data_IF_528746577910
#
_entry.id   IF_528746577910
#
_cell.length_a   1.000
_cell.length_b   1.000
_cell.length_c   1.000
_cell.angle_alpha   90.00
_cell.angle_beta   90.00
_cell.angle_gamma   90.00
#
_symmetry.space_group_name_H-M   'P 1'
#
loop_
_entity.id
_entity.type
_entity.pdbx_description
1 polymer ?
#
# COMPACT_ATOMS: atom_id res chain seq x y z
N UNK A 1 15.86 2.88 -4.78
CA UNK A 1 17.11 3.52 -4.97
C UNK A 1 18.21 2.65 -5.93
N UNK A 2 19.05 3.28 -6.84
CA UNK A 2 19.51 2.38 -7.63
C UNK A 2 20.87 2.40 -7.33
N UNK A 3 21.47 1.11 -7.34
CA UNK A 3 22.81 0.93 -6.98
C UNK A 3 23.78 0.38 -8.26
N UNK A 4 25.40 -0.09 -7.83
CA UNK A 4 25.74 -0.56 -8.59
C UNK A 4 27.19 -1.61 -7.87
N UNK A 5 26.97 -2.85 -8.59
CA UNK A 5 28.53 -4.11 -8.20
C UNK A 5 29.60 -3.10 -8.43
N UNK A 6 30.88 -3.78 -7.71
CA UNK A 6 31.91 -3.60 -8.08
C UNK A 6 32.13 -3.49 -9.64
N UNK A 7 31.99 -4.71 -10.16
CA UNK A 7 31.97 -5.25 -11.34
C UNK A 7 31.14 -4.34 -12.66
N UNK A 8 30.67 -3.09 -11.88
CA UNK A 8 29.46 -2.72 -12.87
C UNK A 8 27.85 -2.99 -13.40
N UNK A 9 27.59 -4.13 -12.97
CA UNK A 9 26.00 -4.27 -13.06
C UNK A 9 25.46 -3.46 -11.90
N UNK A 10 24.52 -3.25 -12.78
CA UNK A 10 23.26 -2.10 -11.92
C UNK A 10 22.19 -3.17 -10.81
N UNK A 11 21.45 -3.16 -9.77
CA UNK A 11 20.93 -3.36 -8.89
C UNK A 11 19.87 -2.71 -8.42
N UNK A 12 18.86 -2.68 -8.23
CA UNK A 12 17.92 -1.64 -7.52
C UNK A 12 17.33 -2.00 -6.65
N UNK A 13 17.36 -1.62 -5.43
CA UNK A 13 17.00 -2.00 -3.95
C UNK A 13 16.00 -1.30 -3.82
N UNK A 14 14.56 -1.44 -3.45
CA UNK A 14 13.19 -1.10 -2.72
C UNK A 14 13.36 -1.18 -1.49
N UNK A 15 13.25 -0.36 -0.66
CA UNK A 15 13.43 0.07 0.41
C UNK A 15 12.24 -0.33 1.20
N UNK A 16 11.72 -1.18 2.28
CA UNK A 16 10.64 -1.69 2.94
C UNK A 16 10.56 -1.63 4.09
N UNK A 17 11.30 -1.70 5.22
CA UNK A 17 12.01 -1.84 6.50
C UNK A 17 12.85 -1.99 7.54
N UNK A 18 12.94 -1.09 8.32
CA UNK A 18 13.81 -1.36 9.42
C UNK A 18 13.88 -2.75 9.70
N UNK A 19 14.70 -3.24 10.04
CA UNK A 19 14.78 -4.73 11.06
C UNK A 19 15.46 -4.19 12.80
N UNK A 20 15.64 -3.31 12.49
CA UNK A 20 16.18 -3.41 14.19
C UNK A 20 17.74 -3.10 14.63
N UNK A 21 18.04 -3.09 15.43
CA UNK A 21 19.60 -3.12 16.03
C UNK A 21 19.63 -4.58 16.11
N UNK A 22 18.56 -5.61 16.49
CA UNK A 22 18.50 -6.87 16.75
C UNK A 22 19.52 -7.81 15.41
N UNK A 23 18.98 -7.24 14.28
CA UNK A 23 19.39 -7.06 13.07
C UNK A 23 20.58 -6.26 12.81
N UNK A 24 21.77 -5.56 13.32
CA UNK A 24 22.53 -4.99 13.17
C UNK A 24 21.85 -4.08 12.07
N UNK A 25 21.06 -2.99 12.64
CA UNK A 25 20.38 -1.65 12.09
C UNK A 25 20.41 -2.50 10.33
N UNK A 26 19.96 -3.75 10.10
CA UNK A 26 19.52 -3.61 8.41
C UNK A 26 18.06 -3.64 8.17
N UNK A 27 18.18 -3.32 6.98
CA UNK A 27 16.51 -3.17 6.24
C UNK A 27 16.84 -4.13 5.17
N UNK A 28 15.41 -4.52 5.12
CA UNK A 28 14.40 -5.51 4.14
C UNK A 28 14.54 -4.57 3.15
N UNK A 29 14.80 -5.21 2.12
CA UNK A 29 14.83 -4.34 0.68
C UNK A 29 14.47 -5.72 -0.32
N UNK A 30 13.67 -5.49 -1.13
CA UNK A 30 13.19 -5.93 -2.30
C UNK A 30 14.79 -5.64 -3.47
N UNK A 31 15.34 -6.64 -4.38
CA UNK A 31 15.99 -6.80 -5.23
C UNK A 31 16.05 -6.87 -6.41
N UNK A 32 16.24 -6.16 -7.61
CA UNK A 32 16.14 -6.16 -8.98
C UNK A 32 17.30 -5.73 -9.71
N UNK A 33 18.41 -6.64 -10.87
CA UNK A 33 18.07 -8.18 -10.85
C UNK A 33 18.24 -8.98 -9.47
N UNK A 34 17.50 -9.81 -8.92
CA UNK A 34 17.81 -10.63 -7.21
C UNK A 34 18.64 -12.14 -7.94
N UNK A 35 18.71 -12.17 -9.04
CA UNK A 35 19.30 -13.17 -9.65
C UNK A 35 21.22 -13.21 -9.40
N UNK A 36 21.76 -14.26 -8.45
CA UNK A 36 22.90 -14.19 -8.74
C UNK A 36 23.38 -13.61 -7.89
N UNK A 37 23.10 -12.92 -6.49
CA UNK A 37 23.67 -11.90 -5.56
C UNK A 37 23.96 -13.02 -4.30
N UNK A 38 25.17 -12.51 -3.68
CA UNK A 38 25.55 -13.60 -2.80
C UNK A 38 25.29 -12.76 -1.57
N UNK A 39 25.46 -13.00 0.23
CA UNK A 39 26.05 -12.55 1.02
C UNK A 39 27.20 -11.53 1.22
N UNK A 40 27.50 -11.04 1.84
CA UNK A 40 28.75 -10.18 1.85
C UNK A 40 28.76 -9.21 0.22
N UNK A 41 27.82 -9.12 -0.58
CA UNK A 41 28.03 -8.65 -1.77
C UNK A 41 27.93 -6.83 -1.36
N UNK A 42 29.06 -6.12 -1.71
CA UNK A 42 29.18 -4.54 -1.73
C UNK A 42 28.26 -3.75 -2.40
N UNK A 43 27.47 -3.01 -2.48
CA UNK A 43 27.09 -2.50 -3.56
C UNK A 43 26.60 -1.04 -3.08
N UNK A 44 27.39 -0.28 -4.45
CA UNK A 44 27.58 1.69 -4.34
C UNK A 44 26.30 2.13 -4.35
N UNK A 45 26.32 3.24 -4.26
CA UNK A 45 24.91 4.09 -4.24
C UNK A 45 25.94 5.74 -4.38
N UNK A 46 26.32 6.22 -5.85
CA UNK A 46 27.25 7.27 -5.30
C UNK A 46 28.45 7.16 -4.65
N UNK A 47 28.36 7.95 -3.68
CA UNK A 47 29.36 8.14 -2.46
C UNK A 47 29.08 7.17 -1.12
N UNK A 48 27.85 6.55 -1.37
CA UNK A 48 27.44 5.61 -0.34
C UNK A 48 27.86 4.17 -0.57
N UNK A 49 27.80 3.15 0.59
CA UNK A 49 28.08 2.14 0.54
C UNK A 49 27.04 1.17 1.53
N UNK A 50 26.42 0.22 0.39
CA UNK A 50 25.70 -1.17 1.63
C UNK A 50 26.52 -2.07 1.19
N UNK A 51 26.28 -3.22 1.88
CA UNK A 51 26.14 -4.54 1.98
C UNK A 51 25.28 -5.62 2.01
N UNK A 52 25.20 -6.46 1.22
CA UNK A 52 23.78 -7.72 1.66
C UNK A 52 24.67 -8.60 2.35
N UNK A 53 23.59 -8.40 3.27
CA UNK A 53 23.73 -9.45 4.81
C UNK A 53 23.19 -10.96 4.35
N UNK A 54 22.25 -10.71 4.16
CA UNK A 54 21.01 -12.28 3.84
C UNK A 54 20.25 -12.03 3.08
N UNK A 55 19.51 -13.62 2.28
CA UNK A 55 18.76 -13.25 1.40
C UNK A 55 17.22 -14.00 2.18
N UNK A 56 16.30 -13.00 1.94
CA UNK A 56 14.85 -13.17 2.67
C UNK A 56 13.68 -13.79 1.74
N UNK A 57 14.45 -14.69 0.77
CA UNK A 57 13.52 -14.83 -0.20
C UNK A 57 12.79 -14.37 -1.25
N UNK A 58 12.16 -14.90 -2.25
CA UNK A 58 11.41 -13.76 -2.92
C UNK A 58 11.37 -12.66 -3.49
N UNK A 59 12.97 -12.51 -4.18
CA UNK A 59 13.75 -11.45 -3.93
C UNK A 59 13.93 -10.64 -2.95
N UNK A 60 13.34 -10.87 -1.99
CA UNK A 60 14.11 -9.43 -0.65
C UNK A 60 15.39 -10.00 0.37
N UNK A 61 16.17 -9.42 0.67
CA UNK A 61 17.11 -9.34 1.02
C UNK A 61 17.31 -8.37 2.50
N UNK A 62 18.19 -8.67 2.66
CA UNK A 62 18.63 -7.64 4.19
C UNK A 62 19.89 -6.85 4.17
N UNK A 63 20.07 -5.38 3.94
CA UNK A 63 21.20 -4.91 3.79
C UNK A 63 21.03 -3.88 4.92
N UNK A 64 22.83 -3.62 5.06
CA UNK A 64 22.98 -2.90 5.95
C UNK A 64 24.09 -2.03 5.56
N UNK A 65 23.58 -0.79 6.09
CA UNK A 65 24.71 0.51 6.25
C UNK A 65 24.80 1.64 7.28
N UNK A 66 25.78 2.71 7.52
CA UNK A 66 25.77 3.43 8.36
C UNK A 66 24.34 4.21 8.95
N UNK A 67 23.69 4.80 7.66
CA UNK A 67 22.82 5.46 7.53
C UNK A 67 21.65 5.42 6.63
N UNK A 68 21.03 4.45 6.39
CA UNK A 68 20.17 4.33 5.87
C UNK A 68 18.78 5.43 5.10
N UNK A 69 18.12 6.08 6.36
CA UNK A 69 17.69 7.23 6.20
C UNK A 69 18.34 8.47 4.96
N UNK A 70 19.65 8.55 5.41
CA UNK A 70 20.35 9.97 4.68
C UNK A 70 20.76 9.16 3.75
N UNK A 71 20.94 8.12 3.59
CA UNK A 71 21.39 7.73 2.03
C UNK A 71 20.33 7.49 0.94
N UNK A 72 18.64 7.52 1.47
CA UNK A 72 17.66 7.48 0.72
C UNK A 72 17.36 9.06 0.57
N UNK A 73 17.68 10.02 1.48
CA UNK A 73 17.56 10.99 1.58
C UNK A 73 18.10 11.55 0.48
N UNK A 74 19.74 11.79 0.23
CA UNK A 74 19.98 11.45 -0.73
C UNK A 74 20.35 11.44 -2.41
N UNK A 75 20.06 10.06 -2.21
CA UNK A 75 20.62 8.95 -3.18
C UNK A 75 18.86 8.23 -3.76
N UNK A 76 17.87 8.23 -2.59
CA UNK A 76 16.83 7.49 -3.00
C UNK A 76 15.87 8.43 -3.98
N UNK A 77 15.22 7.18 -5.02
CA UNK A 77 13.92 7.75 -5.64
C UNK A 77 12.82 7.32 -4.88
N UNK A 78 11.36 7.79 -5.20
CA UNK A 78 10.41 7.29 -4.81
C UNK A 78 9.87 6.14 -6.05
N UNK A 79 9.65 5.08 -5.38
CA UNK A 79 8.96 4.10 -6.53
C UNK A 79 7.57 4.93 -6.81
N UNK A 80 7.41 5.10 -8.02
CA UNK A 80 6.14 5.61 -8.50
C UNK A 80 5.46 3.85 -9.34
N UNK A 81 4.58 3.88 -9.46
CA UNK A 81 3.92 3.04 -10.36
C UNK A 81 3.91 3.63 -11.79
N UNK A 82 4.19 2.24 -12.28
CA UNK A 82 4.82 2.34 -13.84
C UNK A 82 4.22 3.32 -14.99
N UNK A 83 2.80 3.59 -14.68
CA UNK A 83 1.69 4.31 -15.32
C UNK A 83 1.96 6.21 -15.07
N UNK A 84 2.90 6.23 -13.80
CA UNK A 84 3.68 7.92 -13.70
C UNK A 84 4.16 8.08 -13.64
N UNK A 85 4.26 8.92 -14.77
CA UNK A 85 5.70 9.56 -15.11
C UNK A 85 6.25 9.87 -13.71
N UNK A 86 7.87 9.47 -13.63
CA UNK A 86 8.53 10.59 -12.76
C UNK A 86 9.57 11.48 -12.95
N UNK A 87 8.43 12.46 -12.32
CA UNK A 87 9.08 13.91 -12.16
C UNK A 87 8.69 14.36 -10.50
N UNK A 88 9.31 15.58 -10.37
CA UNK A 88 9.79 15.79 -9.24
C UNK A 88 8.55 16.40 -8.46
N UNK A 89 7.33 17.15 -9.14
CA UNK A 89 5.94 16.96 -8.77
C UNK A 89 5.52 15.82 -8.67
N UNK A 90 4.94 14.67 -9.37
CA UNK A 90 4.64 13.65 -9.29
C UNK A 90 4.99 12.98 -7.90
N UNK A 91 6.36 13.06 -7.72
CA UNK A 91 7.12 12.39 -6.60
C UNK A 91 6.23 13.16 -4.90
N UNK A 92 6.87 14.78 -5.15
CA UNK A 92 6.31 15.21 -4.06
C UNK A 92 4.34 15.08 -4.00
N UNK A 93 3.70 14.84 -4.88
CA UNK A 93 2.02 14.69 -4.44
C UNK A 93 1.86 13.27 -4.31
N UNK A 94 3.26 12.10 -4.23
CA UNK A 94 2.72 10.90 -4.15
C UNK A 94 2.90 10.37 -2.72
N UNK A 95 2.25 11.32 -2.05
CA UNK A 95 2.32 10.75 -0.63
C UNK A 95 0.70 11.61 0.18
N UNK A 96 0.22 11.51 1.02
CA UNK A 96 -1.06 11.85 1.72
C UNK A 96 -0.28 12.44 2.53
N UNK A 97 -1.16 13.57 2.63
CA UNK A 97 -1.14 15.06 4.07
C UNK A 97 -1.27 14.13 5.94
N UNK A 98 -1.18 13.34 5.29
CA UNK A 98 -1.45 12.52 7.00
C UNK A 98 -0.25 10.88 7.01
N UNK A 99 0.53 10.67 6.18
CA UNK A 99 1.77 10.00 6.01
C UNK A 99 3.02 10.61 6.93
N UNK A 100 2.69 9.45 7.80
CA UNK A 100 3.93 9.20 9.57
C UNK A 100 5.00 7.93 9.18
N UNK A 101 4.78 7.05 8.74
CA UNK A 101 5.44 5.54 9.31
C UNK A 101 6.11 5.50 7.61
N UNK A 102 7.34 5.58 7.72
CA UNK A 102 8.02 5.51 6.29
C UNK A 102 8.05 3.77 6.09
N UNK A 103 8.07 2.92 4.75
CA UNK A 103 8.17 1.83 4.44
C UNK A 103 7.19 1.43 3.43
N UNK A 104 6.36 1.51 2.93
CA UNK A 104 5.51 1.40 2.14
C UNK A 104 5.81 2.01 0.87
N UNK A 105 5.68 0.49 -0.31
CA UNK A 105 6.58 1.01 -1.50
C UNK A 105 5.09 1.39 -2.59
N UNK A 106 4.11 1.65 -2.01
CA UNK A 106 3.14 2.52 -2.75
C UNK A 106 1.88 3.33 -1.40
N UNK A 107 1.66 4.25 -2.42
CA UNK A 107 1.15 5.64 -1.76
C UNK A 107 -0.49 4.78 -1.62
N UNK A 108 -1.31 5.25 -0.51
CA UNK A 108 -2.79 5.08 -0.75
C UNK A 108 -3.53 5.77 -1.22
N UNK A 109 -3.59 5.73 -2.59
CA UNK A 109 -3.74 6.36 -3.27
C UNK A 109 -5.35 7.59 -3.52
N UNK A 110 -6.13 7.04 -2.44
CA UNK A 110 -7.61 7.15 -2.53
C UNK A 110 -7.58 8.45 -1.35
N UNK A 111 -5.91 8.29 -0.55
CA UNK A 111 -6.05 9.29 0.54
C UNK A 111 -5.77 10.43 0.08
N UNK A 112 -5.23 10.90 -1.32
CA UNK A 112 -4.63 11.97 -1.61
C UNK A 112 -6.33 12.94 -2.09
N UNK A 113 -7.01 12.46 -2.23
CA UNK A 113 -8.91 13.13 -2.16
C UNK A 113 -9.19 14.20 -0.36
N UNK A 114 -7.99 13.64 0.40
CA UNK A 114 -7.94 14.36 1.37
C UNK A 114 -7.12 15.52 1.78
N UNK A 115 -7.16 16.69 1.89
CA UNK A 115 -6.01 17.48 2.25
C UNK A 115 -6.66 17.78 3.81
N UNK A 116 -5.95 18.75 4.17
CA UNK A 116 -5.68 19.66 5.55
C UNK A 116 -7.59 20.15 6.05
N UNK A 117 -7.84 20.83 5.09
CA UNK A 117 -9.08 21.31 5.23
C UNK A 117 -10.75 20.73 5.07
N UNK A 118 -10.46 19.44 4.41
CA UNK A 118 -11.59 18.22 4.74
C UNK A 118 -11.34 16.99 5.45
N UNK A 119 -9.91 16.84 6.22
CA UNK A 119 -9.68 16.62 7.42
C UNK A 119 -10.38 17.44 8.12
N UNK A 120 -10.16 18.43 8.74
CA UNK A 120 -10.98 19.35 9.35
C UNK A 120 -12.43 19.53 9.67
N UNK A 121 -13.12 19.86 8.18
CA UNK A 121 -13.93 19.70 7.59
C UNK A 121 -14.79 18.52 8.16
N UNK A 122 -14.10 16.90 8.48
CA UNK A 122 -15.15 16.00 8.28
C UNK A 122 -14.81 15.74 10.43
N UNK A 123 -13.64 16.60 11.08
CA UNK A 123 -13.90 16.73 12.47
C UNK A 123 -14.76 17.52 12.78
N UNK A 124 -14.97 18.78 12.31
CA UNK A 124 -15.50 19.48 12.60
C UNK A 124 -17.91 18.91 12.50
N UNK A 125 -17.76 18.19 11.54
CA UNK A 125 -19.21 17.77 11.35
C UNK A 125 -19.12 16.44 12.36
N UNK A 126 -18.39 16.07 13.39
CA UNK A 126 -18.75 15.78 14.54
C UNK A 126 -18.37 13.67 13.97
N UNK A 127 -17.54 14.04 12.64
CA UNK A 127 -16.97 12.53 12.79
C UNK A 127 -15.44 12.36 13.45
N UNK A 128 -15.23 11.30 14.19
CA UNK A 128 -13.86 11.03 14.31
C UNK A 128 -12.56 10.26 13.57
N UNK A 129 -11.28 10.23 13.55
CA UNK A 129 -10.43 10.32 12.70
C UNK A 129 -9.73 9.49 13.49
N UNK A 130 -9.54 8.18 12.65
CA UNK A 130 -8.75 7.05 13.10
C UNK A 130 -7.99 6.35 12.01
N UNK A 131 -6.19 6.35 12.45
CA UNK A 131 -5.52 5.93 11.90
C UNK A 131 -5.09 5.01 11.84
N UNK A 132 -4.88 4.03 10.33
CA UNK A 132 -4.03 2.30 10.65
C UNK A 132 -2.99 2.63 9.48
N UNK A 133 -1.97 2.03 9.64
CA UNK A 133 -1.14 2.07 8.82
C UNK A 133 -0.87 0.12 8.14
N UNK A 134 -0.44 -0.07 6.83
CA UNK A 134 -0.52 -0.69 6.04
C UNK A 134 0.87 -0.91 5.37
N UNK A 135 1.96 -1.30 5.47
CA UNK A 135 3.06 -1.22 4.24
C UNK A 135 2.50 -1.78 3.16
N UNK A 136 2.13 -1.28 1.97
CA UNK A 136 2.39 -1.93 0.83
C UNK A 136 3.41 -2.23 0.02
N UNK A 137 3.16 -3.45 -0.51
CA UNK A 137 4.66 -4.24 -1.00
C UNK A 137 4.44 -3.99 -2.41
N UNK A 138 5.19 -4.18 -3.10
CA UNK A 138 5.08 -4.01 -4.89
C UNK A 138 4.39 -5.05 -5.52
N UNK A 139 3.45 -5.83 -4.84
CA UNK A 139 2.78 -7.19 -5.58
C UNK A 139 1.27 -6.42 -5.94
N UNK A 140 1.09 -5.10 -5.30
CA UNK A 140 -0.42 -4.78 -5.24
C UNK A 140 -1.28 -4.23 -5.85
N UNK A 141 -0.22 -3.43 -7.26
CA UNK A 141 -0.32 -3.31 -8.71
C UNK A 141 -0.15 -4.31 -9.23
N UNK A 142 0.06 -5.78 -9.34
CA UNK A 142 -0.10 -6.22 -10.45
C UNK A 142 -1.30 -6.74 -10.67
N UNK A 143 -1.74 -7.07 -11.95
CA UNK A 143 -2.91 -7.49 -12.62
C UNK A 143 -2.94 -9.25 -11.81
N UNK A 144 -4.36 -9.61 -11.89
CA UNK A 144 -4.75 -11.21 -11.32
C UNK A 144 -4.37 -11.88 -12.88
N UNK A 145 -3.85 -12.89 -12.33
CA UNK A 145 -2.94 -13.25 -13.37
C UNK A 145 -3.93 -14.88 -13.49
N UNK A 146 -3.98 -15.24 -12.79
CA UNK A 146 -4.98 -16.76 -11.80
C UNK A 146 -6.20 -16.80 -13.18
N UNK A 147 -6.71 -18.09 -13.44
CA UNK A 147 -8.23 -18.21 -13.84
C UNK A 147 -9.31 -18.08 -13.18
N UNK A 148 -8.88 -18.14 -11.58
CA UNK A 148 -10.03 -17.67 -10.85
C UNK A 148 -9.50 -17.09 -9.78
N UNK A 149 -10.31 -16.07 -8.97
CA UNK A 149 -9.86 -14.99 -8.08
C UNK A 149 -9.42 -15.78 -7.00
N UNK A 150 -10.10 -16.71 -6.75
CA UNK A 150 -9.95 -17.58 -5.42
C UNK A 150 -8.60 -17.85 -5.13
N UNK A 151 -7.49 -18.42 -6.32
CA UNK A 151 -6.66 -19.31 -6.88
C UNK A 151 -5.49 -18.10 -6.64
N UNK A 152 -5.31 -16.93 -6.57
CA UNK A 152 -4.71 -15.52 -6.30
C UNK A 152 -3.89 -15.40 -5.03
N UNK A 153 -2.92 -15.87 -4.86
CA UNK A 153 -2.12 -15.52 -3.61
C UNK A 153 -1.71 -13.98 -3.84
N UNK A 154 -2.52 -13.50 -2.47
CA UNK A 154 -1.68 -12.08 -2.03
C UNK A 154 -0.49 -11.86 -1.27
N UNK A 155 0.41 -11.13 -1.81
CA UNK A 155 1.67 -11.35 -1.05
C UNK A 155 1.40 -10.36 0.28
N UNK A 156 2.31 -10.97 1.70
CA UNK A 156 2.32 -10.70 2.82
C UNK A 156 2.56 -9.37 2.96
N UNK A 157 1.30 -7.73 3.61
CA UNK A 157 1.56 -6.84 3.99
C UNK A 157 1.51 -6.43 5.07
N UNK A 158 2.57 -5.87 5.68
CA UNK A 158 2.71 -5.90 7.32
C UNK A 158 1.86 -4.54 7.87
N UNK A 159 0.52 -4.63 8.27
CA UNK A 159 -0.47 -3.67 8.78
C UNK A 159 -0.46 -3.36 10.86
N UNK A 160 -0.61 -2.19 10.92
CA UNK A 160 -0.47 -2.07 12.36
C UNK A 160 -2.25 -1.57 12.61
N UNK A 161 -2.99 -1.79 13.87
CA UNK A 161 -4.20 -0.84 13.76
C UNK A 161 -3.73 -1.00 15.31
N UNK A 162 -3.58 0.59 15.99
CA UNK A 162 -2.91 1.22 17.26
C UNK A 162 -3.93 0.74 18.11
N UNK A 163 -4.16 0.90 19.19
CA UNK A 163 -4.85 0.89 20.07
C UNK A 163 -6.20 1.56 20.44
N UNK A 164 -5.79 2.89 20.10
CA UNK A 164 -6.68 4.48 19.60
C UNK A 164 -7.71 4.33 18.40
N UNK A 165 -7.03 3.65 17.64
CA UNK A 165 -8.08 3.36 16.59
C UNK A 165 -8.58 2.19 16.47
N UNK A 166 -8.31 1.38 16.96
CA UNK A 166 -9.15 0.20 17.46
C UNK A 166 -10.52 0.35 18.20
N UNK A 167 -9.95 1.20 19.70
CA UNK A 167 -11.30 1.94 20.32
C UNK A 167 -11.95 3.02 19.71
N UNK A 168 -11.55 3.80 18.76
CA UNK A 168 -12.58 4.49 17.62
C UNK A 168 -13.38 3.95 16.89
N UNK A 169 -12.73 2.56 16.04
CA UNK A 169 -13.58 2.10 15.37
C UNK A 169 -14.49 1.02 16.08
N UNK A 170 -14.11 0.45 16.72
CA UNK A 170 -15.26 -0.23 17.81
C UNK A 170 -16.38 0.72 18.34
N UNK A 171 -15.91 2.19 18.79
CA UNK A 171 -17.05 2.38 19.10
C UNK A 171 -17.59 3.14 17.91
N UNK A 172 -17.90 3.44 16.95
CA UNK A 172 -18.31 4.09 15.89
C UNK A 172 -19.53 3.02 15.71
N UNK A 173 -20.81 4.00 15.31
CA UNK A 173 -21.65 3.58 14.22
C UNK A 173 -21.22 3.51 13.18
N UNK A 174 -20.59 3.99 12.30
CA UNK A 174 -20.32 3.98 11.32
C UNK A 174 -19.05 3.81 10.60
N UNK A 175 -18.32 2.86 10.18
CA UNK A 175 -16.62 2.92 9.86
C UNK A 175 -16.50 2.96 7.92
N UNK A 176 -16.39 4.81 7.96
CA UNK A 176 -15.80 4.93 6.49
C UNK A 176 -14.47 4.26 6.30
N UNK A 177 -13.86 3.78 5.77
CA UNK A 177 -12.72 3.11 4.90
C UNK A 177 -12.27 3.83 3.61
N UNK A 178 -11.51 5.08 4.38
CA UNK A 178 -10.72 6.02 3.45
C UNK A 178 -9.24 4.81 2.69
N UNK A 179 -9.94 4.21 1.41
CA UNK A 179 -8.65 3.14 0.67
C UNK A 179 -9.46 2.01 0.68
N UNK A 180 -9.36 1.06 -0.02
CA UNK A 180 -8.77 -0.33 -0.31
C UNK A 180 -7.84 -1.23 0.62
N UNK A 181 -6.60 -0.43 1.02
CA UNK A 181 -5.53 -0.35 2.06
C UNK A 181 -5.96 -0.42 3.89
N UNK A 182 -6.89 0.72 3.27
CA UNK A 182 -7.44 1.01 5.07
C UNK A 182 -8.14 -0.46 5.14
N UNK A 183 -9.43 -0.51 4.32
CA UNK A 183 -10.47 -1.55 4.88
C UNK A 183 -9.50 -3.19 4.64
N UNK A 184 -8.66 -3.38 3.84
CA UNK A 184 -8.35 -4.60 3.97
C UNK A 184 -7.80 -4.63 5.67
N UNK A 185 -7.04 -3.82 6.06
CA UNK A 185 -6.33 -3.82 7.26
C UNK A 185 -7.40 -3.81 8.03
N UNK A 186 -8.25 -3.11 8.44
CA UNK A 186 -9.46 -3.17 9.41
C UNK A 186 -10.11 -4.17 9.00
N UNK A 187 -10.28 -5.25 8.13
CA UNK A 187 -10.87 -6.48 7.71
C UNK A 187 -10.11 -7.76 7.95
N UNK A 188 -8.78 -7.30 7.99
CA UNK A 188 -7.99 -8.50 8.36
C UNK A 188 -7.48 -8.63 9.79
N UNK A 189 -7.91 -7.11 10.42
CA UNK A 189 -7.82 -6.92 12.46
C UNK A 189 -9.34 -7.82 13.18
N UNK A 190 -10.49 -7.84 11.76
CA UNK A 190 -11.29 -8.30 12.41
C UNK A 190 -11.70 -9.81 12.55
N UNK A 191 -10.94 -10.34 11.51
CA UNK A 191 -10.32 -11.80 11.26
C UNK A 191 -9.43 -12.42 12.40
N UNK A 192 -8.63 -11.35 12.28
CA UNK A 192 -7.53 -12.65 13.17
C UNK A 192 -7.66 -11.96 14.33
N UNK A 193 -8.34 -11.07 14.61
CA UNK A 193 -8.27 -10.34 16.20
C UNK A 193 -6.84 -9.78 16.69
N UNK A 194 -5.84 -10.00 15.39
CA UNK A 194 -4.55 -9.65 15.74
C UNK A 194 -4.25 -8.15 15.10
N UNK A 195 -4.11 -6.89 15.86
CA UNK A 195 -3.57 -5.35 15.88
C UNK A 195 -2.51 -5.62 14.84
N UNK A 196 -1.36 -6.21 14.88
CA UNK A 196 -0.38 -6.23 14.29
C UNK A 196 0.09 -7.40 13.18
N UNK A 197 0.51 -7.54 12.27
CA UNK A 197 0.49 -8.59 11.61
C UNK A 197 1.32 -8.46 10.28
N UNK A 198 1.05 -9.83 9.64
CA UNK A 198 1.18 -9.65 8.11
C UNK A 198 -0.55 -9.93 8.06
N UNK A 199 -0.89 -8.43 6.96
CA UNK A 199 -2.21 -9.63 5.84
C UNK A 199 -1.94 -10.53 4.27
N UNK A 200 -2.39 -10.91 4.70
CA UNK A 200 -2.53 -11.88 3.34
C UNK A 200 -3.97 -11.83 2.65
N UNK A 201 -5.02 -10.90 3.39
CA UNK A 201 -6.53 -11.08 3.19
C UNK A 201 -6.81 -10.77 1.30
N UNK A 202 -7.20 -11.75 0.53
CA UNK A 202 -7.86 -10.85 -0.69
C UNK A 202 -8.87 -11.19 -0.36
N UNK A 203 -9.47 -10.04 -0.94
CA UNK A 203 -11.42 -9.46 -0.71
C UNK A 203 -11.77 -9.90 -1.79
N UNK A 204 -12.94 -10.42 -1.94
CA UNK A 204 -13.73 -10.62 -3.52
C UNK A 204 -14.72 -11.20 -3.74
N UNK A 205 -15.62 -11.24 -4.40
CA UNK A 205 -16.69 -11.09 -4.81
C UNK A 205 -17.55 -12.24 -3.39
N UNK A 206 -18.38 -12.06 -2.73
CA UNK A 206 -18.48 -13.64 -2.10
C UNK A 206 -18.00 -13.37 -0.56
N UNK A 207 -16.99 -12.36 -0.18
CA UNK A 207 -16.54 -12.27 1.26
C UNK A 207 -17.48 -11.60 2.01
N UNK A 208 -17.64 -11.82 3.09
CA UNK A 208 -18.37 -11.40 4.17
C UNK A 208 -17.61 -9.96 5.36
N UNK A 209 -17.81 -9.04 4.72
CA UNK A 209 -17.14 -7.75 5.57
C UNK A 209 -17.79 -7.33 7.28
N UNK A 210 -16.96 -6.96 8.00
CA UNK A 210 -17.10 -6.95 9.23
C UNK A 210 -16.95 -5.79 10.12
N UNK A 211 -16.70 -5.04 9.31
CA UNK A 211 -16.03 -3.49 10.28
C UNK A 211 -16.68 -2.66 9.40
N UNK A 212 -15.85 -2.34 7.61
CA UNK A 212 -16.24 -1.19 6.97
C UNK A 212 -17.25 -1.54 6.46
N UNK A 213 -18.52 -0.16 6.95
CA UNK A 213 -19.79 -0.07 6.63
C UNK A 213 -19.65 1.02 4.74
N UNK A 214 -19.10 2.08 4.72
CA UNK A 214 -18.66 2.84 3.69
C UNK A 214 -17.51 2.91 3.01
N UNK A 215 -17.10 2.97 1.63
CA UNK A 215 -15.60 2.79 1.39
C UNK A 215 -15.40 3.86 0.35
N UNK A 216 -14.42 4.81 0.36
CA UNK A 216 -14.21 6.06 -0.12
C UNK A 216 -12.85 5.17 -0.72
N UNK A 217 -12.50 5.41 -2.51
CA UNK A 217 -11.75 4.57 -3.03
C UNK A 217 -11.70 5.39 -4.42
N UNK A 218 -10.62 5.42 -5.43
CA UNK A 218 -10.08 5.90 -6.76
C UNK A 218 -11.03 4.64 -7.79
N UNK A 219 -11.42 5.10 -8.92
CA UNK A 219 -11.46 3.95 -10.16
C UNK A 219 -10.28 3.04 -10.05
N UNK A 220 -10.70 1.76 -10.14
CA UNK A 220 -9.04 0.49 -10.43
C UNK A 220 -9.12 0.28 -12.17
N UNK A 221 -8.76 -0.96 -12.07
CA UNK A 221 -8.33 -1.03 -13.41
C UNK A 221 -8.78 -2.38 -13.47
N UNK A 222 -9.66 -2.79 -14.70
CA UNK A 222 -9.71 -4.15 -14.82
C UNK A 222 -9.15 -5.07 -14.77
N UNK A 223 -9.30 -6.27 -13.93
CA UNK A 223 -8.56 -7.17 -13.55
C UNK A 223 -7.63 -7.17 -12.36
N UNK A 224 -7.64 -5.81 -11.58
CA UNK A 224 -7.12 -5.68 -10.19
C UNK A 224 -7.82 -6.55 -9.48
N UNK A 225 -6.37 -6.95 -8.23
CA UNK A 225 -7.19 -7.26 -7.23
C UNK A 225 -8.09 -5.79 -6.21
N UNK A 226 -7.93 -4.87 -6.46
CA UNK A 226 -8.73 -3.99 -5.98
C UNK A 226 -10.09 -3.37 -6.58
N UNK A 227 -10.72 -3.54 -7.87
CA UNK A 227 -12.00 -3.99 -8.19
C UNK A 227 -12.20 -5.23 -7.81
N UNK A 228 -11.69 -6.14 -7.96
CA UNK A 228 -12.33 -7.30 -7.12
C UNK A 228 -13.08 -6.82 -5.39
N UNK A 229 -12.36 -6.60 -4.99
CA UNK A 229 -12.54 -5.83 -3.68
C UNK A 229 -14.03 -4.99 -3.67
N UNK A 230 -13.64 -3.74 -4.48
CA UNK A 230 -14.73 -2.68 -4.62
C UNK A 230 -15.99 -3.38 -5.23
N UNK A 231 -15.87 -4.56 -6.40
CA UNK A 231 -16.90 -5.19 -6.28
C UNK A 231 -17.64 -6.51 -5.50
N UNK A 232 -16.89 -6.67 -4.52
CA UNK A 232 -17.69 -7.09 -3.21
C UNK A 232 -17.91 -6.44 -2.20
N UNK A 233 -17.40 -5.06 -2.49
CA UNK A 233 -17.89 -4.09 -1.43
C UNK A 233 -19.02 -3.56 -1.90
N UNK A 234 -19.38 -3.05 -3.14
CA UNK A 234 -20.84 -2.31 -3.80
C UNK A 234 -21.80 -3.14 -4.53
N UNK A 235 -21.08 -4.64 -4.48
CA UNK A 235 -21.92 -5.35 -5.59
C UNK A 235 -21.67 -5.75 -6.67
N UNK A 236 -21.49 -6.42 -7.57
CA UNK A 236 -20.98 -6.53 -9.23
C UNK A 236 -21.52 -5.77 -10.30
N UNK A 237 -22.99 -5.38 -10.31
CA UNK A 237 -23.91 -5.41 -11.28
C UNK A 237 -23.74 -3.96 -11.17
N UNK A 238 -24.22 -3.31 -9.39
CA UNK A 238 -23.89 -1.69 -9.75
C UNK A 238 -22.02 -1.28 -9.78
N UNK A 239 -21.70 -2.00 -9.47
CA UNK A 239 -19.77 -1.18 -9.59
C UNK A 239 -19.88 -1.47 -11.02
N UNK A 240 -20.30 -2.23 -12.10
CA UNK A 240 -20.73 -2.27 -13.32
C UNK A 240 -20.75 -0.98 -14.17
N UNK A 241 -22.06 -0.93 -13.67
CA UNK A 241 -22.79 0.66 -14.11
C UNK A 241 -22.29 1.43 -14.07
N UNK A 242 -21.89 1.74 -12.40
CA UNK A 242 -21.01 3.08 -12.12
C UNK A 242 -19.96 2.95 -13.23
N UNK A 243 -19.14 2.06 -13.32
CA UNK A 243 -17.55 2.62 -13.77
C UNK A 243 -17.96 2.33 -15.18
N UNK A 244 -19.21 2.02 -16.00
CA UNK A 244 -19.54 2.43 -17.49
C UNK A 244 -20.09 4.22 -17.51
N UNK A 245 -21.10 3.96 -16.62
CA UNK A 245 -21.54 5.97 -16.34
C UNK A 245 -19.96 6.78 -16.10
N UNK A 246 -19.13 6.17 -15.53
CA UNK A 246 -17.98 7.03 -15.32
C UNK A 246 -16.76 7.18 -16.98
N UNK A 247 -16.84 6.22 -16.99
CA UNK A 247 -16.07 6.51 -18.45
C UNK A 247 -17.10 6.88 -19.41
N UNK A 248 -18.20 7.17 -19.41
CA UNK A 248 -19.26 7.93 -20.50
C UNK A 248 -19.12 9.30 -20.08
N UNK A 249 -18.97 9.88 -18.67
CA UNK A 249 -18.84 11.17 -18.18
C UNK A 249 -17.77 11.48 -18.41
N UNK A 250 -16.49 10.76 -18.77
CA UNK A 250 -15.32 11.13 -18.80
C UNK A 250 -14.64 11.26 -17.64
N UNK A 251 -14.64 10.81 -15.99
CA UNK A 251 -14.37 10.39 -15.81
C UNK A 251 -12.75 10.08 -14.92
N UNK A 252 -12.02 10.65 -15.19
CA UNK A 252 -10.16 10.05 -14.37
C UNK A 252 -10.38 8.84 -13.55
N UNK A 253 -9.62 8.03 -14.25
CA UNK A 253 -9.77 6.86 -13.57
C UNK A 253 -8.04 6.77 -12.51
N UNK A 254 -7.63 5.53 -11.80
CA UNK A 254 -5.93 5.59 -11.54
C UNK A 254 -5.44 6.31 -10.22
N UNK A 255 -4.50 6.04 -10.10
CA UNK A 255 -4.01 6.74 -8.38
C UNK A 255 -4.26 8.36 -8.31
N UNK A 256 -3.99 9.04 -9.84
CA UNK A 256 -4.74 11.12 -9.67
C UNK A 256 -5.37 11.70 -10.59
N UNK A 257 -6.46 9.90 -10.49
CA UNK A 257 -7.91 10.22 -11.21
C UNK A 257 -9.06 10.44 -9.69
N UNK A 258 -10.45 10.61 -10.73
CA UNK A 258 -11.50 11.24 -9.31
C UNK A 258 -11.55 10.11 -8.50
N UNK A 259 -13.01 10.31 -7.14
CA UNK A 259 -12.78 9.68 -6.11
C UNK A 259 -14.28 8.77 -6.31
N UNK A 260 -14.73 7.81 -5.88
CA UNK A 260 -15.62 7.16 -5.91
C UNK A 260 -15.64 6.76 -4.18
N UNK A 261 -17.32 7.43 -3.73
CA UNK A 261 -17.93 6.94 -2.49
C UNK A 261 -19.03 5.57 -2.42
N UNK A 262 -18.91 4.60 -2.06
CA UNK A 262 -19.62 3.85 -1.91
C UNK A 262 -20.43 3.67 -0.82
N UNK A 263 -21.49 4.14 -0.29
CA UNK A 263 -22.76 3.85 0.68
C UNK A 263 -23.22 2.54 1.07
N UNK A 264 -23.69 1.87 1.67
CA UNK A 264 -24.74 0.96 2.05
C UNK A 264 -23.95 -0.45 1.65
N UNK A 265 -23.30 -0.28 1.66
CA UNK A 265 -22.17 -1.83 1.20
C UNK A 265 -21.50 -2.20 1.95
N UNK A 266 -20.68 -3.65 1.95
CA UNK A 266 -19.83 -4.21 2.55
C UNK A 266 -20.65 -5.08 3.71
N UNK A 267 -20.48 -4.59 5.23
CA UNK A 267 -21.59 -5.18 5.94
C UNK A 267 -23.38 -5.24 5.92
N UNK A 268 -24.00 -4.40 5.15
CA UNK A 268 -25.07 -3.72 4.65
C UNK A 268 -25.67 -4.56 3.58
N UNK A 269 -24.84 -5.00 2.69
CA UNK A 269 -25.42 -6.04 1.52
C UNK A 269 -25.83 -7.42 2.00
#
# INVERSE_FOLDING_TARGET
LKTCKPTGGEVELLFLRDLGPDRGDAWEVLVRPARRLKPGLRLLAGDAKLDLVENLGEGRWSVSAPDVPGLLEKHGKMPLPPYIEATPEAEARYQTVYAREPGSAAAPTAGFHFTESVLDGTERAGAGIARVTLHVGTGTFLPVRTEKLEDHQMHAERYNVPVEAARAVDGAERVVAAGTTVARTLETWAVTGERSGDSRLFVYPGYRWRVVDALLTNFHLPRSTLLAMVMSFGGRDLVREAYRAAVEERYRFYSFGDAMLILNGGRTL
#
